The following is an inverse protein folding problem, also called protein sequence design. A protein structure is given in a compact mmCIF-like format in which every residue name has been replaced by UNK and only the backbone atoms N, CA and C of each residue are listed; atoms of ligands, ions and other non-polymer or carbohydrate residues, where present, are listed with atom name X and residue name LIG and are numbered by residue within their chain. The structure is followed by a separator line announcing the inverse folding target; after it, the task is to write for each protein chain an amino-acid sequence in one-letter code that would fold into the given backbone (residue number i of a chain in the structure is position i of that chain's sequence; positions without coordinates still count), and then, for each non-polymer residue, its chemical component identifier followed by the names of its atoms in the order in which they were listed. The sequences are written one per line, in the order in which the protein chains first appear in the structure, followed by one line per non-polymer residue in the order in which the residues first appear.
data_IF_990864026391
#
_entry.id   IF_990864026391
#
_cell.length_a   1.000
_cell.length_b   1.000
_cell.length_c   1.000
_cell.angle_alpha   90.00
_cell.angle_beta   90.00
_cell.angle_gamma   90.00
#
_symmetry.space_group_name_H-M   'P 1'
#
loop_
_entity.id
_entity.type
_entity.pdbx_description
1 polymer ?
#
# COMPACT_ATOMS: atom_id res chain seq x y z
N UNK A 1 31.34 -7.85 38.46
CA UNK A 1 31.61 -6.84 37.77
C UNK A 1 31.39 -7.29 36.45
N UNK A 2 29.96 -7.07 35.60
CA UNK A 2 29.46 -6.73 34.33
C UNK A 2 29.98 -5.81 33.05
N UNK A 3 30.79 -6.01 31.88
CA UNK A 3 31.00 -5.19 31.41
C UNK A 3 29.59 -4.53 30.60
N UNK A 4 29.62 -2.74 31.27
CA UNK A 4 28.30 -1.73 30.23
C UNK A 4 28.60 -2.19 28.63
N UNK A 5 28.39 -2.70 27.94
CA UNK A 5 28.33 -2.15 26.69
C UNK A 5 27.91 -0.83 25.96
N UNK A 6 28.98 -0.28 25.92
CA UNK A 6 28.57 1.11 25.11
C UNK A 6 27.64 1.03 24.74
N UNK A 7 26.77 2.02 24.35
CA UNK A 7 25.48 2.43 23.36
C UNK A 7 26.54 2.86 22.16
N UNK A 8 26.60 1.50 21.05
CA UNK A 8 27.42 1.42 19.70
C UNK A 8 27.07 2.35 18.54
N UNK A 9 27.91 3.32 18.80
CA UNK A 9 28.22 4.13 17.03
C UNK A 9 27.50 3.12 16.11
N UNK A 10 26.97 3.04 15.61
CA UNK A 10 26.27 2.84 14.49
C UNK A 10 27.38 2.60 13.18
N UNK A 11 28.07 1.86 13.18
CA UNK A 11 28.54 1.56 12.12
C UNK A 11 28.05 1.72 10.76
N UNK A 12 29.10 2.29 9.93
CA UNK A 12 28.54 2.60 8.48
C UNK A 12 28.85 1.28 7.45
N UNK A 13 27.71 0.74 7.19
CA UNK A 13 27.59 0.01 5.99
C UNK A 13 27.50 0.18 4.62
N UNK A 14 28.51 -0.39 4.19
CA UNK A 14 29.04 -0.18 2.39
C UNK A 14 27.86 -1.80 1.60
N UNK A 15 27.34 -1.46 1.12
CA UNK A 15 27.13 -2.70 -0.53
C UNK A 15 27.76 -2.15 -1.61
N UNK A 16 28.52 -2.89 -2.18
CA UNK A 16 29.99 -3.09 -3.38
C UNK A 16 28.62 -4.11 -4.51
N UNK A 17 29.57 -3.66 -5.49
CA UNK A 17 29.25 -4.27 -6.56
C UNK A 17 27.98 -4.51 -7.09
N UNK A 18 26.88 -3.62 -6.74
CA UNK A 18 25.53 -3.95 -7.11
C UNK A 18 25.12 -3.38 -8.21
N UNK A 19 23.86 -4.14 -9.22
CA UNK A 19 22.95 -3.16 -9.75
C UNK A 19 22.44 -3.02 -9.02
N UNK A 20 22.08 -1.19 -8.89
CA UNK A 20 20.85 -0.30 -8.32
C UNK A 20 20.32 0.41 -9.37
N UNK A 21 19.08 0.47 -8.96
CA UNK A 21 17.48 0.34 -9.41
C UNK A 21 17.16 1.85 -8.50
N UNK A 22 17.98 2.77 -8.70
CA UNK A 22 17.28 4.06 -7.45
C UNK A 22 16.17 4.76 -7.70
N UNK A 23 15.06 4.29 -8.30
CA UNK A 23 14.26 4.15 -8.54
C UNK A 23 13.91 6.28 -8.77
N UNK A 24 14.80 7.36 -8.59
CA UNK A 24 15.12 8.51 -8.87
C UNK A 24 14.47 9.03 -10.50
N UNK A 25 13.24 9.97 -10.05
CA UNK A 25 13.18 10.58 -11.78
C UNK A 25 13.81 11.56 -12.01
N UNK A 26 14.84 12.06 -11.36
CA UNK A 26 15.95 13.13 -12.23
C UNK A 26 16.99 12.15 -13.18
N UNK A 27 17.20 10.35 -12.68
CA UNK A 27 18.11 9.93 -13.15
C UNK A 27 17.85 9.91 -14.83
N UNK A 28 19.19 10.33 -15.68
CA UNK A 28 19.29 9.76 -17.12
C UNK A 28 18.42 8.11 -17.42
N UNK A 29 19.36 7.35 -17.01
CA UNK A 29 19.08 6.47 -17.29
C UNK A 29 17.41 5.60 -16.76
N UNK A 30 16.87 4.92 -17.54
CA UNK A 30 15.53 4.14 -16.65
C UNK A 30 15.89 3.65 -15.70
N UNK A 31 14.96 3.45 -14.75
CA UNK A 31 14.75 3.44 -12.86
C UNK A 31 15.88 4.13 -12.37
N UNK A 32 16.62 5.02 -12.57
CA UNK A 32 18.05 5.61 -12.17
C UNK A 32 18.80 4.38 -12.16
N UNK A 33 18.77 3.55 -13.28
CA UNK A 33 19.37 2.27 -12.86
C UNK A 33 21.24 2.63 -13.10
N UNK A 34 21.75 1.73 -11.89
CA UNK A 34 23.76 1.74 -11.78
C UNK A 34 23.81 0.38 -12.28
N UNK A 35 24.62 0.32 -12.87
CA UNK A 35 25.14 -0.87 -13.40
C UNK A 35 26.61 -1.50 -12.59
N UNK A 36 27.23 -1.03 -12.16
CA UNK A 36 28.02 -0.94 -10.82
C UNK A 36 28.22 -0.06 -9.96
N UNK A 37 27.82 -0.16 -8.73
CA UNK A 37 26.96 0.93 -8.08
C UNK A 37 27.50 0.25 -6.50
N UNK A 38 27.53 1.03 -5.67
CA UNK A 38 27.71 0.87 -4.58
C UNK A 38 26.46 1.89 -3.39
N UNK A 39 26.65 0.91 -2.36
CA UNK A 39 25.21 1.79 -1.27
C UNK A 39 26.13 1.74 0.12
N UNK A 40 26.04 3.21 0.32
CA UNK A 40 26.36 3.39 2.13
C UNK A 40 25.53 4.03 2.31
N UNK A 41 25.25 2.92 4.31
CA UNK A 41 24.22 3.34 4.78
C UNK A 41 24.94 3.89 6.28
N UNK A 42 24.35 4.70 6.57
CA UNK A 42 24.27 4.91 8.58
C UNK A 42 23.27 5.48 9.34
N UNK A 43 23.65 4.94 10.40
CA UNK A 43 22.28 5.42 11.04
C UNK A 43 20.68 4.85 10.81
N UNK A 44 20.49 3.94 9.70
CA UNK A 44 19.58 3.32 9.07
C UNK A 44 18.91 4.58 8.18
N UNK A 45 19.42 5.67 7.59
CA UNK A 45 19.74 6.24 6.42
C UNK A 45 21.01 5.59 5.44
N UNK A 46 20.67 6.03 4.30
CA UNK A 46 21.26 6.22 2.87
C UNK A 46 22.14 7.36 3.42
N UNK A 47 23.50 7.11 3.10
CA UNK A 47 24.36 8.25 3.02
C UNK A 47 24.98 8.31 1.94
N UNK A 48 25.34 7.67 0.77
CA UNK A 48 25.50 7.84 -0.24
C UNK A 48 25.36 6.73 -1.32
N UNK A 49 24.85 7.08 -2.49
CA UNK A 49 24.55 5.73 -3.69
C UNK A 49 25.30 6.39 -4.99
N UNK A 50 25.69 5.79 -5.51
CA UNK A 50 26.22 6.00 -6.70
C UNK A 50 27.21 4.96 -7.50
N UNK A 51 27.85 5.05 -9.01
CA UNK A 51 28.44 4.70 -9.44
C UNK A 51 29.76 4.28 -8.22
N UNK A 52 30.22 2.73 -8.49
CA UNK A 52 31.39 2.83 -7.54
C UNK A 52 32.24 2.82 -7.55
N UNK A 53 33.29 3.71 -8.76
CA UNK A 53 34.17 4.24 -9.41
C UNK A 53 34.17 5.60 -8.90
N UNK A 54 33.01 6.07 -8.33
CA UNK A 54 32.66 7.57 -7.62
C UNK A 54 33.14 7.51 -6.16
N UNK A 55 32.99 5.85 -5.55
CA UNK A 55 32.92 5.85 -3.83
C UNK A 55 33.40 7.37 -3.55
N UNK A 56 33.40 7.93 -2.34
CA UNK A 56 34.36 8.80 -1.63
C UNK A 56 35.39 8.05 -1.23
N UNK A 57 36.69 8.52 -0.78
CA UNK A 57 37.92 8.43 -0.33
C UNK A 57 37.78 7.73 0.65
N UNK A 58 38.31 6.84 1.57
CA UNK A 58 38.60 6.30 2.79
C UNK A 58 36.69 5.76 3.21
N UNK A 59 35.83 5.99 2.61
CA UNK A 59 34.66 5.14 3.51
C UNK A 59 34.58 4.14 3.04
N UNK A 60 34.71 3.14 2.41
CA UNK A 60 35.73 1.86 2.59
C UNK A 60 36.34 1.42 3.41
N UNK A 61 37.51 2.22 3.84
CA UNK A 61 37.81 2.09 4.96
C UNK A 61 37.38 2.10 6.45
N UNK A 62 36.06 2.93 6.84
CA UNK A 62 35.81 3.06 7.98
C UNK A 62 34.42 2.26 7.55
N UNK A 63 33.76 1.27 7.06
CA UNK A 63 32.52 0.80 6.62
C UNK A 63 33.04 -1.01 6.50
N UNK A 64 31.58 -1.47 7.30
CA UNK A 64 31.47 -3.05 7.30
C UNK A 64 30.91 -2.88 5.49
N UNK A 65 31.90 -3.54 4.56
CA UNK A 65 31.70 -4.04 3.09
C UNK A 65 30.77 -5.39 3.05
N UNK A 66 29.91 -5.32 1.96
CA UNK A 66 29.09 -6.10 1.89
C UNK A 66 29.23 -6.64 0.23
N UNK A 67 29.74 -7.72 -0.23
CA UNK A 67 29.59 -7.11 -1.72
C UNK A 67 28.39 -8.46 -1.93
N UNK A 68 27.37 -7.41 -3.07
CA UNK A 68 26.09 -7.71 -3.44
C UNK A 68 26.45 -8.61 -4.89
N UNK A 69 27.57 -8.81 -5.28
CA UNK A 69 28.23 -10.01 -6.45
C UNK A 69 26.90 -10.09 -7.79
N UNK A 70 26.75 -8.65 -7.84
CA UNK A 70 26.00 -8.71 -8.93
C UNK A 70 24.45 -8.42 -9.02
N UNK A 71 24.30 -8.64 -7.39
CA UNK A 71 22.66 -8.82 -7.31
C UNK A 71 22.03 -7.24 -7.79
N UNK A 72 20.49 -7.14 -8.29
CA UNK A 72 19.81 -6.30 -7.97
C UNK A 72 19.72 -5.96 -7.05
N UNK A 73 19.57 -4.13 -6.49
CA UNK A 73 19.45 -3.59 -5.46
C UNK A 73 18.15 -2.78 -5.79
N UNK A 74 17.01 -2.53 -5.29
CA UNK A 74 16.40 -1.85 -5.37
C UNK A 74 15.62 -0.89 -4.22
N UNK A 75 14.70 0.24 -3.78
CA UNK A 75 13.89 0.15 -2.57
C UNK A 75 13.15 -0.80 -2.63
N UNK A 76 12.83 -1.10 -0.64
CA UNK A 76 11.88 -1.97 -0.64
C UNK A 76 10.50 -1.34 -1.09
N UNK A 77 10.00 -2.55 -1.59
CA UNK A 77 8.26 -2.42 -1.96
C UNK A 77 8.00 -2.13 -0.88
N UNK A 78 6.32 -1.04 -1.42
CA UNK A 78 5.55 -0.76 -0.88
C UNK A 78 4.12 -1.31 -1.31
N UNK A 79 3.73 -1.26 -0.23
CA UNK A 79 1.74 -2.10 -0.68
C UNK A 79 1.05 -0.59 -0.16
N UNK A 80 0.60 0.13 -0.91
CA UNK A 80 0.07 1.07 -0.26
C UNK A 80 -1.93 1.64 0.14
N UNK A 81 -2.05 0.25 -0.32
CA UNK A 81 -3.31 -0.20 -0.18
C UNK A 81 -3.62 -1.61 0.28
N UNK A 82 -4.22 -1.92 1.70
CA UNK A 82 -4.55 -3.24 1.69
C UNK A 82 -5.56 -2.99 2.72
N UNK A 83 -6.83 -3.83 2.74
CA UNK A 83 -7.50 -4.44 3.94
C UNK A 83 -6.96 -5.46 4.77
N UNK A 84 -5.67 -5.61 4.94
CA UNK A 84 -5.00 -6.88 5.65
C UNK A 84 -5.47 -7.43 7.06
N UNK A 85 -6.60 -6.61 7.98
CA UNK A 85 -6.27 -7.17 9.02
C UNK A 85 -8.52 -7.36 9.03
N UNK A 86 -8.54 -8.56 8.79
CA UNK A 86 -10.22 -9.08 9.06
C UNK A 86 -9.99 -10.85 9.24
N UNK A 87 -11.14 -11.35 9.46
CA UNK A 87 -11.20 -12.82 10.02
C UNK A 87 -11.97 -13.67 9.09
N UNK A 88 -11.90 -14.24 8.78
CA UNK A 88 -12.29 -15.29 8.28
C UNK A 88 -11.46 -15.56 6.83
N UNK A 89 -12.72 -16.06 5.56
CA UNK A 89 -12.54 -15.90 4.49
C UNK A 89 -13.64 -15.98 3.43
N UNK A 90 -13.57 -15.83 2.56
CA UNK A 90 -14.97 -15.79 1.67
C UNK A 90 -14.68 -17.23 0.54
N UNK A 91 -13.74 -18.29 0.34
CA UNK A 91 -13.65 -19.14 -0.09
C UNK A 91 -14.95 -20.32 -0.56
N UNK A 92 -15.76 -20.47 0.69
CA UNK A 92 -16.94 -20.91 0.11
C UNK A 92 -18.26 -20.29 -1.21
N UNK A 93 -17.77 -18.76 -0.74
CA UNK A 93 -18.52 -17.69 -1.42
C UNK A 93 -18.27 -18.20 -2.65
N UNK A 94 -16.81 -18.01 -3.44
CA UNK A 94 -15.83 -18.08 -4.09
C UNK A 94 -16.17 -19.68 -5.11
N UNK A 95 -16.33 -20.55 -4.20
CA UNK A 95 -16.73 -21.60 -4.82
C UNK A 95 -18.54 -21.69 -5.07
N UNK A 96 -19.24 -21.24 -4.42
CA UNK A 96 -20.65 -20.97 -5.21
C UNK A 96 -21.09 -20.27 -5.89
N UNK A 97 -20.05 -18.64 -6.34
CA UNK A 97 -20.29 -18.24 -7.38
C UNK A 97 -20.21 -18.90 -8.56
N UNK A 98 -19.19 -19.97 -8.77
CA UNK A 98 -18.20 -20.56 -9.76
C UNK A 98 -19.09 -21.79 -10.56
N UNK A 99 -20.29 -22.17 -8.78
CA UNK A 99 -21.51 -23.28 -9.27
C UNK A 99 -22.35 -22.74 -9.85
N UNK A 100 -22.21 -21.21 -10.07
CA UNK A 100 -23.85 -20.92 -10.46
C UNK A 100 -24.29 -19.95 -9.99
N UNK A 101 -23.96 -19.92 -8.31
CA UNK A 101 -25.05 -19.16 -7.15
C UNK A 101 -25.10 -17.51 -7.50
N UNK A 102 -26.09 -16.95 -7.52
CA UNK A 102 -26.44 -15.61 -7.91
C UNK A 102 -25.39 -14.35 -7.07
N UNK A 103 -25.31 -13.03 -6.95
CA UNK A 103 -24.98 -12.28 -5.81
C UNK A 103 -26.11 -12.17 -4.91
N UNK A 104 -27.18 -12.29 -5.58
CA UNK A 104 -28.27 -12.60 -4.14
C UNK A 104 -28.18 -13.53 -3.52
N UNK A 105 -28.43 -14.29 -4.09
CA UNK A 105 -28.01 -16.37 -3.32
C UNK A 105 -27.33 -16.32 -2.41
N UNK A 106 -25.94 -15.65 -2.80
CA UNK A 106 -24.98 -15.36 -1.50
C UNK A 106 -25.30 -14.83 -0.65
N UNK A 107 -25.85 -13.17 -0.76
CA UNK A 107 -26.18 -12.32 -0.07
C UNK A 107 -27.17 -12.96 0.72
N UNK A 108 -28.28 -13.52 0.61
CA UNK A 108 -29.48 -13.90 1.25
C UNK A 108 -29.34 -14.94 2.16
N UNK A 109 -27.83 -15.91 1.83
CA UNK A 109 -27.03 -16.63 2.47
C UNK A 109 -26.29 -15.99 3.34
N UNK A 110 -26.32 -14.41 3.77
CA UNK A 110 -25.52 -13.89 4.82
C UNK A 110 -24.33 -13.48 4.29
N UNK A 111 -23.69 -13.89 3.08
CA UNK A 111 -22.82 -13.53 2.56
C UNK A 111 -22.11 -12.11 2.23
N UNK A 112 -20.89 -11.82 1.40
CA UNK A 112 -20.42 -10.70 1.21
C UNK A 112 -20.01 -10.09 2.21
N UNK A 113 -19.87 -8.68 2.16
CA UNK A 113 -19.30 -8.20 3.08
C UNK A 113 -19.46 -8.54 4.72
N UNK A 114 -20.66 -8.17 4.83
CA UNK A 114 -21.55 -8.42 5.70
C UNK A 114 -20.95 -9.69 6.67
N UNK A 115 -20.43 -10.80 6.17
CA UNK A 115 -19.89 -11.96 6.71
C UNK A 115 -18.52 -11.67 7.08
N UNK A 116 -17.83 -11.01 6.26
CA UNK A 116 -16.18 -10.49 6.85
C UNK A 116 -16.46 -9.91 8.27
N UNK A 117 -17.58 -8.80 8.00
CA UNK A 117 -17.90 -8.05 8.99
C UNK A 117 -18.44 -8.77 10.36
N UNK A 118 -18.91 -9.88 10.11
CA UNK A 118 -19.30 -10.91 11.44
C UNK A 118 -18.35 -11.02 11.93
N UNK A 119 -17.28 -12.21 11.50
CA UNK A 119 -16.77 -12.78 11.62
C UNK A 119 -15.80 -11.73 12.61
N UNK A 120 -14.97 -11.09 11.60
CA UNK A 120 -14.45 -9.41 12.30
C UNK A 120 -14.93 -9.31 13.74
N UNK A 121 -15.92 -8.66 13.76
CA UNK A 121 -16.41 -8.71 15.19
C UNK A 121 -16.70 -9.48 16.10
N UNK A 122 -16.49 -10.29 15.89
CA UNK A 122 -16.70 -12.34 16.67
C UNK A 122 -14.97 -12.45 17.04
N UNK A 123 -14.26 -12.20 16.35
CA UNK A 123 -12.59 -12.35 16.33
C UNK A 123 -12.16 -11.33 17.45
N UNK A 124 -11.14 -12.26 18.59
CA UNK A 124 -10.88 -11.48 19.55
C UNK A 124 -9.26 -10.64 18.60
N UNK A 125 -8.45 -9.53 19.39
CA UNK A 125 -7.53 -8.77 19.05
C UNK A 125 -6.46 -9.67 18.83
N UNK A 126 -5.86 -11.37 19.16
CA UNK A 126 -5.50 -12.00 19.38
C UNK A 126 -5.68 -12.96 18.18
N UNK A 127 -6.55 -13.35 17.97
CA UNK A 127 -7.01 -14.03 16.45
C UNK A 127 -6.69 -13.21 15.32
N UNK A 128 -7.89 -12.24 15.45
CA UNK A 128 -6.80 -10.80 14.28
C UNK A 128 -5.51 -11.07 14.20
N UNK A 129 -4.62 -10.84 15.06
CA UNK A 129 -3.35 -10.54 14.88
C UNK A 129 -2.99 -11.77 13.94
N UNK A 130 -3.18 -12.82 14.86
CA UNK A 130 -2.78 -14.48 13.92
C UNK A 130 -3.12 -14.41 12.52
N UNK A 131 -4.14 -14.24 12.32
CA UNK A 131 -4.47 -14.63 10.79
C UNK A 131 -3.98 -13.08 9.97
N UNK A 132 -3.48 -12.05 10.88
CA UNK A 132 -3.86 -11.07 10.00
C UNK A 132 -1.61 -10.87 9.41
N UNK A 133 -1.29 -11.38 10.95
CA UNK A 133 0.25 -11.70 10.44
C UNK A 133 1.08 -12.49 9.59
N UNK A 134 -0.01 -13.89 8.81
CA UNK A 134 0.12 -15.30 8.24
C UNK A 134 0.27 -14.09 6.68
N UNK A 135 -0.80 -13.55 6.08
CA UNK A 135 -1.33 -11.90 5.20
C UNK A 135 0.27 -11.32 4.84
N UNK A 136 0.51 -10.92 6.12
CA UNK A 136 1.54 -9.88 6.03
C UNK A 136 3.06 -10.42 5.78
N UNK A 137 3.27 -11.36 6.49
CA UNK A 137 4.34 -12.59 6.24
C UNK A 137 4.86 -12.94 4.97
N UNK A 138 3.85 -13.50 3.74
CA UNK A 138 3.44 -13.24 2.67
C UNK A 138 3.94 -12.06 1.85
N UNK A 139 3.75 -10.93 2.10
CA UNK A 139 4.03 -9.65 1.52
C UNK A 139 5.58 -9.46 1.70
N UNK A 140 5.77 -9.64 2.93
CA UNK A 140 7.21 -9.65 3.54
C UNK A 140 8.34 -10.22 3.09
N UNK A 141 7.80 -11.59 2.80
CA UNK A 141 8.66 -12.36 2.17
C UNK A 141 9.04 -12.08 0.59
N UNK A 142 7.97 -11.45 -0.32
CA UNK A 142 8.29 -10.18 -1.33
C UNK A 142 8.96 -9.37 -1.39
N UNK A 143 9.58 -8.89 -0.40
CA UNK A 143 10.45 -7.70 0.17
C UNK A 143 9.26 -6.33 0.61
N UNK A 144 8.32 -6.45 0.72
CA UNK A 144 7.26 -5.42 0.99
C UNK A 144 8.23 -4.94 2.61
N UNK A 145 8.05 -3.28 2.51
CA UNK A 145 9.04 -2.89 3.93
C UNK A 145 8.12 -2.18 4.44
N UNK A 146 6.97 -1.49 3.30
CA UNK A 146 6.19 -0.60 3.99
C UNK A 146 4.59 -1.00 3.58
N UNK A 147 3.71 -0.90 4.31
CA UNK A 147 2.48 -0.81 3.94
C UNK A 147 1.16 -0.32 4.16
N UNK A 148 0.12 -0.22 3.90
CA UNK A 148 -0.85 0.40 4.45
C UNK A 148 -2.02 -0.37 4.63
N UNK A 149 -2.74 -0.52 6.08
CA UNK A 149 -3.47 -1.27 6.20
C UNK A 149 -4.85 0.08 6.67
N UNK A 150 -6.33 -0.55 5.93
CA UNK A 150 -7.42 0.28 6.48
C UNK A 150 -8.10 -0.75 7.46
N UNK A 151 -8.44 -0.01 7.90
CA UNK A 151 -9.88 -0.84 8.54
C UNK A 151 -11.08 -1.01 8.20
N UNK A 152 -12.00 -0.94 8.75
CA UNK A 152 -13.79 -0.70 7.90
C UNK A 152 -14.77 -1.96 7.89
N UNK A 153 -13.87 -3.23 8.30
CA UNK A 153 -14.81 -4.49 8.66
C UNK A 153 -15.17 -4.38 9.97
N UNK A 154 -14.89 -3.25 10.76
CA UNK A 154 -15.11 -3.32 12.53
C UNK A 154 -16.96 -2.45 12.41
N UNK A 155 -17.00 -1.83 11.45
CA UNK A 155 -17.69 -0.57 11.09
C UNK A 155 -18.67 -0.01 12.86
N UNK A 156 -17.92 -0.25 14.09
CA UNK A 156 -18.70 0.78 15.14
C UNK A 156 -17.11 1.35 15.62
N UNK A 157 -17.33 2.00 16.37
CA UNK A 157 -16.20 2.57 17.51
C UNK A 157 -15.10 1.44 18.19
N UNK A 158 -15.33 0.47 18.57
CA UNK A 158 -14.48 -0.42 19.24
C UNK A 158 -13.94 -1.43 18.64
N UNK A 159 -14.85 -1.72 17.50
CA UNK A 159 -14.25 -3.06 16.43
C UNK A 159 -13.15 -2.38 15.40
N UNK A 160 -13.37 -0.79 14.95
CA UNK A 160 -12.82 -0.49 14.07
C UNK A 160 -11.55 0.17 15.15
N UNK A 161 -11.39 0.21 16.31
CA UNK A 161 -10.43 0.54 17.33
C UNK A 161 -9.55 -0.37 16.73
N UNK A 162 -10.15 -1.89 17.46
CA UNK A 162 -9.36 -3.01 17.44
C UNK A 162 -8.73 -3.34 15.90
N UNK A 163 -9.68 -3.33 14.80
CA UNK A 163 -8.96 -3.47 13.87
C UNK A 163 -7.34 -2.50 13.59
N UNK A 164 -7.51 -1.43 13.86
CA UNK A 164 -6.84 -0.08 14.08
C UNK A 164 -5.32 -0.68 14.89
N UNK A 165 -5.76 -1.61 15.72
CA UNK A 165 -4.39 -1.66 17.34
C UNK A 165 -3.83 -3.03 16.75
N UNK A 166 -4.46 -3.92 15.84
CA UNK A 166 -3.85 -4.72 15.65
C UNK A 166 -3.04 -4.90 14.24
N UNK A 167 -3.32 -3.60 13.15
CA UNK A 167 -2.46 -3.26 12.55
C UNK A 167 -1.58 -2.42 13.10
N UNK A 168 -1.28 -1.40 13.82
CA UNK A 168 0.35 -1.39 14.88
C UNK A 168 0.87 -2.28 15.54
N UNK A 169 0.15 -3.54 16.14
CA UNK A 169 1.20 -4.09 16.72
C UNK A 169 1.64 -5.21 15.50
N UNK A 170 1.29 -5.24 14.32
CA UNK A 170 1.43 -5.88 13.38
C UNK A 170 3.13 -5.36 12.74
N UNK A 171 2.93 -4.20 12.70
CA UNK A 171 3.97 -3.14 12.62
C UNK A 171 5.21 -3.47 13.12
N UNK A 172 5.48 -3.35 15.10
CA UNK A 172 5.88 -3.20 15.75
C UNK A 172 6.51 -4.65 16.06
N UNK A 173 5.52 -5.52 15.98
CA UNK A 173 6.21 -7.21 15.63
C UNK A 173 6.82 -7.73 15.15
N UNK A 174 6.26 -7.25 13.52
CA UNK A 174 6.89 -8.38 12.35
C UNK A 174 8.11 -7.36 11.59
N UNK A 175 8.86 -5.88 12.18
CA UNK A 175 9.62 -5.20 12.25
C UNK A 175 9.03 -4.81 10.56
N UNK A 176 7.90 -3.51 10.07
CA UNK A 176 7.81 -3.09 8.64
C UNK A 176 7.14 -2.14 9.33
N UNK A 177 7.64 -1.01 8.10
CA UNK A 177 6.50 0.38 8.42
C UNK A 177 4.87 0.09 8.11
N UNK A 178 4.39 0.23 9.39
CA UNK A 178 2.70 0.34 8.76
C UNK A 178 2.39 1.84 8.85
N UNK A 179 1.67 1.89 7.76
CA UNK A 179 0.43 3.22 8.49
C UNK A 179 -1.03 2.59 7.86
N UNK A 180 -1.48 3.38 8.74
CA UNK A 180 -2.87 3.00 9.37
C UNK A 180 -4.15 3.62 9.19
N UNK A 181 -5.06 3.49 8.03
CA UNK A 181 -6.10 4.14 7.48
C UNK A 181 -7.63 4.19 7.89
N UNK A 182 -8.14 5.07 8.47
CA UNK A 182 -9.60 4.67 9.30
C UNK A 182 -10.43 4.59 7.96
N UNK A 183 -11.07 3.69 7.76
CA UNK A 183 -12.49 3.42 6.78
C UNK A 183 -13.69 2.94 7.23
N UNK A 184 -13.70 3.63 8.23
CA UNK A 184 -15.51 3.48 8.99
C UNK A 184 -16.38 3.81 7.49
N UNK A 185 -16.45 4.41 7.05
CA UNK A 185 -17.49 4.46 5.49
C UNK A 185 -17.10 3.66 4.54
N UNK A 186 -16.95 2.44 4.50
CA UNK A 186 -17.03 1.10 4.26
C UNK A 186 -17.89 0.58 3.45
N UNK A 187 -19.03 0.49 4.36
CA UNK A 187 -20.39 -0.39 4.39
C UNK A 187 -20.98 -0.27 5.27
N UNK A 188 -22.41 0.15 4.71
CA UNK A 188 -23.56 0.40 5.69
C UNK A 188 -24.08 -0.96 6.97
N UNK A 189 -23.59 -1.47 8.17
CA UNK A 189 -23.34 -2.24 8.94
C UNK A 189 -25.28 -2.30 9.06
N UNK A 190 -25.76 -3.55 9.92
CA UNK A 190 -27.35 -3.99 9.80
C UNK A 190 -28.13 -3.36 10.60
N UNK A 191 -27.26 -2.70 11.74
CA UNK A 191 -27.65 -1.57 12.83
C UNK A 191 -28.07 -0.57 12.02
N UNK A 192 -27.72 -0.24 10.98
CA UNK A 192 -28.22 1.57 10.52
C UNK A 192 -28.78 0.74 8.93
N UNK A 193 -29.17 -0.42 9.04
CA UNK A 193 -29.91 -0.64 7.49
C UNK A 193 -31.13 0.74 7.51
N UNK A 194 -30.99 1.06 6.37
CA UNK A 194 -32.27 2.55 5.59
C UNK A 194 -31.48 3.39 6.34
N UNK A 195 -30.56 3.67 6.96
CA UNK A 195 -30.27 4.90 7.81
C UNK A 195 -28.93 5.34 7.41
N UNK A 196 -28.57 5.62 6.12
CA UNK A 196 -26.65 5.94 5.57
C UNK A 196 -26.70 7.61 6.66
N UNK A 197 -27.42 8.08 6.20
CA UNK A 197 -27.14 9.53 7.13
C UNK A 197 -26.26 9.41 8.45
N UNK A 198 -27.32 9.01 9.27
CA UNK A 198 -27.27 8.50 10.79
C UNK A 198 -26.08 7.83 10.68
N UNK A 199 -25.57 6.80 10.12
CA UNK A 199 -24.31 6.49 10.02
C UNK A 199 -23.29 6.90 10.02
N UNK A 200 -23.21 7.65 8.92
CA UNK A 200 -22.31 8.89 8.36
C UNK A 200 -21.85 9.30 9.36
N UNK A 201 -23.05 10.01 10.37
CA UNK A 201 -22.92 11.10 11.54
C UNK A 201 -22.18 10.31 12.81
N UNK A 202 -22.42 8.80 12.99
CA UNK A 202 -21.43 7.91 13.89
C UNK A 202 -19.66 7.70 13.30
N UNK A 203 -20.08 7.45 12.10
CA UNK A 203 -18.19 7.44 11.24
C UNK A 203 -17.72 9.12 11.62
N UNK A 204 -18.49 10.00 11.57
CA UNK A 204 -17.71 11.26 12.05
C UNK A 204 -17.57 11.48 13.22
N UNK A 205 -18.01 11.06 14.25
CA UNK A 205 -18.07 10.67 15.80
C UNK A 205 -17.40 9.80 16.13
N UNK A 206 -16.89 8.99 15.66
CA UNK A 206 -15.75 7.88 15.95
C UNK A 206 -14.21 8.53 15.89
N UNK A 207 -14.06 9.01 14.63
CA UNK A 207 -12.47 9.49 14.46
C UNK A 207 -11.88 10.50 15.17
N UNK A 208 -12.51 11.13 15.99
CA UNK A 208 -12.00 12.21 17.18
C UNK A 208 -11.22 10.97 18.36
N UNK A 209 -12.32 10.02 18.32
CA UNK A 209 -11.93 8.72 19.59
C UNK A 209 -10.72 7.98 19.14
N UNK A 210 -10.75 7.58 17.91
CA UNK A 210 -9.46 7.13 17.20
C UNK A 210 -8.43 7.53 17.04
N UNK A 211 -8.52 9.29 16.78
CA UNK A 211 -7.47 9.81 16.46
C UNK A 211 -6.48 10.30 17.68
N UNK A 212 -7.70 10.60 18.69
CA UNK A 212 -6.52 11.06 20.21
C UNK A 212 -6.06 9.37 21.05
N UNK A 213 -6.03 8.03 20.30
CA UNK A 213 -5.49 7.29 20.81
C UNK A 213 -4.35 7.01 19.69
N UNK A 214 -3.66 7.98 18.58
CA UNK A 214 -3.07 8.24 17.71
C UNK A 214 -2.92 6.45 16.62
N UNK A 215 -4.29 6.39 16.74
CA UNK A 215 -4.48 4.87 15.72
C UNK A 215 -4.60 5.30 14.34
N UNK A 216 -5.24 6.69 13.88
CA UNK A 216 -5.06 6.93 12.30
C UNK A 216 -3.87 8.06 11.77
N UNK A 217 -3.73 7.66 10.78
CA UNK A 217 -2.60 8.17 9.86
C UNK A 217 -3.45 9.19 8.70
N UNK A 218 -4.14 8.39 7.95
CA UNK A 218 -5.59 8.65 6.93
C UNK A 218 -6.38 8.55 7.15
N UNK A 219 -7.80 9.00 6.77
CA UNK A 219 -8.92 9.07 6.76
C UNK A 219 -9.62 8.17 5.13
N UNK A 220 -10.65 7.33 5.02
CA UNK A 220 -10.86 6.46 3.79
C UNK A 220 -12.50 6.63 3.61
N UNK A 221 -13.07 6.28 2.34
CA UNK A 221 -14.53 6.16 2.43
C UNK A 221 -14.73 5.49 0.82
N UNK A 222 -15.15 4.57 0.96
CA UNK A 222 -16.07 3.83 -0.39
C UNK A 222 -17.12 4.78 -1.00
N UNK A 223 -16.49 5.64 -2.14
CA UNK A 223 -17.82 6.34 -2.82
C UNK A 223 -17.87 6.07 -3.91
N UNK A 224 -19.25 4.98 -3.86
CA UNK A 224 -19.68 4.34 -4.76
C UNK A 224 -21.64 3.89 -4.73
N UNK A 225 -22.33 4.06 -5.82
CA UNK A 225 -23.64 3.94 -5.60
C UNK A 225 -24.10 2.81 -4.78
N UNK A 226 -23.49 1.82 -4.64
CA UNK A 226 -23.72 0.51 -3.53
C UNK A 226 -23.15 0.96 -2.33
N UNK A 227 -22.36 2.04 -1.84
CA UNK A 227 -21.89 2.42 -0.68
C UNK A 227 -22.13 3.83 -0.33
N UNK A 228 -21.60 4.74 -0.43
CA UNK A 228 -21.98 6.39 0.13
C UNK A 228 -21.55 7.08 -1.27
N UNK A 229 -22.81 8.28 -1.03
CA UNK A 229 -22.60 9.16 -1.94
C UNK A 229 -21.46 10.41 -2.08
N UNK A 230 -21.35 11.00 -2.84
CA UNK A 230 -20.39 12.14 -2.66
C UNK A 230 -20.47 13.24 -1.41
N UNK A 231 -21.89 13.32 -1.19
CA UNK A 231 -21.88 14.52 0.34
C UNK A 231 -22.50 13.89 1.05
N UNK A 232 -22.40 12.34 1.51
CA UNK A 232 -21.65 11.69 2.81
C UNK A 232 -20.07 11.28 2.66
N UNK A 233 -19.78 11.35 1.89
CA UNK A 233 -18.39 11.28 1.48
C UNK A 233 -17.59 12.65 2.39
N UNK A 234 -18.16 13.30 1.81
CA UNK A 234 -17.50 15.24 1.86
C UNK A 234 -17.50 15.28 3.39
N UNK A 235 -18.83 14.72 4.35
CA UNK A 235 -19.31 15.06 5.69
C UNK A 235 -17.98 14.10 6.35
N UNK A 236 -17.54 13.07 5.78
CA UNK A 236 -16.50 12.63 6.43
C UNK A 236 -14.73 13.23 5.97
N UNK A 237 -14.63 13.75 4.87
CA UNK A 237 -13.78 14.25 4.52
C UNK A 237 -13.50 15.31 5.21
N UNK A 238 -14.51 16.37 5.53
CA UNK A 238 -14.51 17.78 6.69
C UNK A 238 -14.33 16.31 8.16
N UNK A 239 -14.52 15.59 8.54
CA UNK A 239 -14.08 15.57 10.01
C UNK A 239 -12.86 15.37 10.14
N UNK A 240 -12.53 14.72 9.21
CA UNK A 240 -10.84 14.28 9.32
C UNK A 240 -10.01 15.75 8.64
N UNK A 241 -10.35 16.78 8.10
CA UNK A 241 -9.88 17.87 7.35
C UNK A 241 -9.77 18.64 9.28
N UNK A 242 -10.88 18.47 9.75
CA UNK A 242 -11.28 19.30 10.99
C UNK A 242 -9.99 18.98 12.14
N UNK A 243 -9.47 17.49 12.23
CA UNK A 243 -8.46 16.70 13.05
C UNK A 243 -6.73 16.97 11.77
N UNK A 244 -6.46 17.35 11.00
CA UNK A 244 -5.46 17.42 10.36
C UNK A 244 -5.48 16.57 9.33
N UNK A 245 -6.18 15.46 9.33
CA UNK A 245 -5.52 14.03 8.73
C UNK A 245 -5.86 13.73 7.78
N UNK A 246 -5.01 13.48 6.56
CA UNK A 246 -5.36 13.55 4.76
C UNK A 246 -6.18 12.37 4.96
N UNK A 247 -6.79 12.75 3.59
CA UNK A 247 -7.60 11.83 3.07
C UNK A 247 -7.46 11.22 2.27
N UNK A 248 -7.86 9.76 1.62
CA UNK A 248 -7.63 9.13 0.67
C UNK A 248 -9.25 8.63 -0.05
N UNK A 249 -9.35 7.66 -1.39
CA UNK A 249 -10.67 7.50 -1.58
C UNK A 249 -10.80 6.00 -2.65
N UNK A 250 -11.47 5.34 -1.90
CA UNK A 250 -11.72 4.58 -3.25
C UNK A 250 -12.98 4.88 -4.25
N UNK A 251 -12.76 5.10 -5.40
CA UNK A 251 -13.22 5.94 -5.94
C UNK A 251 -13.77 5.54 -7.47
N UNK A 252 -14.63 5.65 -8.33
CA UNK A 252 -14.74 5.23 -9.73
C UNK A 252 -14.32 3.68 -10.11
N UNK A 253 -14.74 3.14 -9.23
CA UNK A 253 -14.27 1.67 -9.28
C UNK A 253 -15.65 1.13 -10.08
N UNK A 254 -16.93 1.69 -9.87
CA UNK A 254 -18.37 0.84 -10.81
C UNK A 254 -18.98 1.55 -11.39
N UNK A 255 -18.77 2.96 -10.73
CA UNK A 255 -20.08 4.21 -11.71
C UNK A 255 -18.94 5.19 -11.44
N UNK A 256 -19.00 6.45 -12.45
CA UNK A 256 -18.34 7.89 -12.14
C UNK A 256 -19.48 8.62 -11.49
N UNK A 257 -19.02 9.04 -10.20
CA UNK A 257 -19.10 9.53 -9.06
C UNK A 257 -19.09 10.81 -9.13
N UNK A 258 -17.92 11.25 -9.40
CA UNK A 258 -17.19 12.68 -9.13
C UNK A 258 -16.42 12.36 -7.80
N UNK A 259 -15.90 10.89 -7.41
CA UNK A 259 -15.43 10.90 -6.06
C UNK A 259 -14.06 11.39 -6.15
N UNK A 260 -13.14 11.51 -7.15
CA UNK A 260 -11.67 11.65 -7.17
C UNK A 260 -11.95 13.13 -7.39
N UNK A 261 -12.96 13.86 -8.41
CA UNK A 261 -12.97 15.43 -7.81
C UNK A 261 -13.25 16.03 -6.99
N UNK A 262 -14.07 15.66 -6.14
CA UNK A 262 -14.24 15.53 -4.84
C UNK A 262 -12.92 15.18 -3.61
N UNK A 263 -11.93 13.96 -3.80
CA UNK A 263 -11.41 13.50 -3.16
C UNK A 263 -9.89 14.76 -3.73
N UNK A 264 -9.94 15.33 -4.69
CA UNK A 264 -8.89 16.43 -5.19
C UNK A 264 -8.98 17.97 -4.68
N UNK A 265 -10.08 18.18 -3.76
CA UNK A 265 -10.85 19.08 -3.75
C UNK A 265 -10.62 19.17 -2.08
N UNK A 266 -9.92 18.33 -1.63
CA UNK A 266 -9.38 17.71 -0.18
C UNK A 266 -8.10 17.63 -0.49
N UNK A 267 -7.36 17.58 -1.68
CA UNK A 267 -5.62 17.47 -0.99
C UNK A 267 -5.73 15.96 -0.99
N UNK A 268 -6.43 15.39 -1.59
CA UNK A 268 -6.40 13.97 -1.18
C UNK A 268 -5.06 13.14 -1.85
N UNK A 269 -4.25 12.08 -0.51
CA UNK A 269 -3.26 11.65 -1.12
C UNK A 269 -3.03 10.58 -2.48
N UNK A 270 -4.21 9.84 -2.20
CA UNK A 270 -4.77 8.78 -3.65
C UNK A 270 -5.94 8.60 -3.85
N UNK A 271 -6.87 8.53 -5.13
CA UNK A 271 -8.06 8.03 -5.24
C UNK A 271 -7.90 6.24 -6.44
N UNK A 272 -7.70 5.49 -5.59
CA UNK A 272 -8.16 4.18 -5.68
C UNK A 272 -8.97 3.26 -6.42
N UNK A 273 -8.55 2.68 -7.22
CA UNK A 273 -9.34 1.79 -8.64
C UNK A 273 -9.24 2.59 -9.81
N UNK A 274 -10.33 3.34 -9.84
CA UNK A 274 -10.69 4.75 -11.14
C UNK A 274 -11.04 4.28 -12.29
N UNK A 275 -11.70 2.68 -12.48
CA UNK A 275 -12.38 2.08 -14.10
C UNK A 275 -12.60 2.77 -14.33
N UNK A 276 -13.54 4.00 -13.77
CA UNK A 276 -14.69 4.88 -14.43
C UNK A 276 -14.54 6.14 -14.15
N UNK A 277 -13.06 6.47 -13.99
CA UNK A 277 -12.50 7.78 -14.14
C UNK A 277 -12.65 8.21 -15.75
N UNK A 278 -13.18 9.79 -15.05
CA UNK A 278 -13.63 10.73 -16.47
C UNK A 278 -12.16 11.88 -16.12
N UNK A 279 -12.45 12.45 -18.06
CA UNK A 279 -11.31 13.66 -18.14
C UNK A 279 -11.80 14.90 -16.62
N UNK A 280 -12.39 14.79 -15.85
CA UNK A 280 -12.36 15.49 -14.87
C UNK A 280 -11.81 15.68 -13.85
N UNK A 281 -12.12 14.18 -13.74
CA UNK A 281 -11.35 13.54 -12.55
C UNK A 281 -10.03 13.63 -12.76
N UNK A 282 -9.42 12.99 -13.55
CA UNK A 282 -8.05 12.64 -13.93
C UNK A 282 -7.01 14.08 -13.59
N UNK A 283 -7.99 14.99 -14.22
CA UNK A 283 -7.45 16.53 -14.11
C UNK A 283 -7.45 17.45 -13.03
N UNK A 284 -8.66 17.17 -12.37
CA UNK A 284 -8.39 17.61 -10.77
C UNK A 284 -7.49 16.88 -9.76
N UNK A 285 -7.66 15.31 -9.89
CA UNK A 285 -5.91 14.80 -9.60
C UNK A 285 -4.68 15.02 -9.77
N UNK A 286 -4.33 15.40 -11.12
CA UNK A 286 -2.82 16.31 -11.42
C UNK A 286 -2.91 17.48 -10.43
N UNK A 287 -4.01 18.66 -10.65
CA UNK A 287 -3.78 19.92 -10.22
C UNK A 287 -3.43 19.58 -8.54
N UNK A 288 -4.25 18.77 -7.82
CA UNK A 288 -4.36 18.18 -6.36
C UNK A 288 -2.79 17.66 -6.54
N UNK A 289 -2.10 16.80 -7.40
CA UNK A 289 -1.13 16.14 -7.21
C UNK A 289 -1.32 15.00 -6.36
N UNK A 290 -2.78 14.19 -6.39
CA UNK A 290 -3.48 12.85 -5.73
C UNK A 290 -2.77 12.05 -6.51
N UNK A 291 -2.41 10.74 -5.97
CA UNK A 291 -1.76 9.75 -6.69
C UNK A 291 -3.05 8.68 -7.33
N UNK A 292 -3.10 7.99 -8.30
CA UNK A 292 -3.91 6.93 -8.88
C UNK A 292 -3.68 5.76 -8.63
N UNK A 293 -3.87 5.10 -7.60
CA UNK A 293 -3.90 3.65 -7.03
C UNK A 293 -4.66 2.61 -7.80
N UNK A 294 -3.98 2.05 -8.86
CA UNK A 294 -4.17 1.05 -9.53
C UNK A 294 -4.36 -0.24 -9.11
N UNK A 295 -5.76 -1.71 -8.92
CA UNK A 295 -5.87 -2.50 -8.43
C UNK A 295 -5.92 -3.64 -8.87
N UNK A 296 -5.28 -4.01 -9.63
CA UNK A 296 -4.71 -5.16 -10.94
C UNK A 296 -5.81 -6.26 -10.28
N UNK A 297 -5.16 -6.50 -8.58
CA UNK A 297 -5.91 -7.93 -8.29
C UNK A 297 -6.96 -8.07 -8.34
N UNK A 298 -7.70 -7.06 -7.71
CA UNK A 298 -9.19 -6.49 -7.50
C UNK A 298 -9.76 -7.04 -9.21
N UNK A 299 -9.48 -5.92 -10.07
CA UNK A 299 -9.86 -5.87 -11.56
C UNK A 299 -9.82 -7.71 -11.73
N UNK A 300 -8.64 -7.98 -11.64
CA UNK A 300 -8.48 -9.81 -12.36
C UNK A 300 -9.70 -10.55 -11.72
N UNK A 301 -9.98 -10.34 -10.54
CA UNK A 301 -10.62 -11.41 -9.16
C UNK A 301 -12.19 -11.12 -9.54
N UNK A 302 -12.55 -10.04 -9.65
CA UNK A 302 -13.95 -9.16 -10.09
C UNK A 302 -14.38 -9.55 -11.64
N UNK A 303 -13.61 -10.17 -12.41
CA UNK A 303 -13.49 -10.84 -14.10
C UNK A 303 -14.12 -9.31 -14.42
N UNK A 304 -13.51 -8.06 -13.98
CA UNK A 304 -13.74 -6.63 -14.78
C UNK A 304 -13.37 -6.65 -15.80
N UNK A 305 -14.00 -5.74 -17.21
CA UNK A 305 -13.74 -5.54 -18.24
C UNK A 305 -13.11 -4.04 -18.79
N UNK A 306 -13.77 -3.44 -18.16
CA UNK A 306 -13.01 -1.87 -17.74
C UNK A 306 -11.89 -1.43 -17.17
N UNK A 307 -11.19 -1.05 -18.25
CA UNK A 307 -10.19 -0.70 -17.53
C UNK A 307 -9.49 0.59 -17.30
N UNK A 308 -8.85 1.05 -15.75
CA UNK A 308 -8.35 2.13 -15.38
C UNK A 308 -8.06 3.27 -16.68
N UNK A 309 -8.05 4.11 -16.86
CA UNK A 309 -7.72 4.99 -18.16
C UNK A 309 -6.49 5.47 -17.84
N UNK A 310 -5.31 4.49 -18.04
CA UNK A 310 -4.23 4.69 -17.72
C UNK A 310 -3.52 5.54 -18.62
N UNK A 311 -4.02 5.94 -20.26
CA UNK A 311 -3.37 7.08 -21.38
C UNK A 311 -3.98 8.46 -20.59
N UNK A 312 -5.42 8.32 -20.32
CA UNK A 312 -6.16 9.55 -19.07
C UNK A 312 -4.88 10.18 -18.56
N UNK A 313 -4.71 9.04 -17.32
CA UNK A 313 -3.57 9.30 -16.58
C UNK A 313 -1.96 9.88 -16.47
N UNK A 314 -1.49 9.41 -17.91
CA UNK A 314 -0.48 9.78 -18.40
C UNK A 314 -0.51 10.73 -18.85
N UNK A 315 -1.67 11.19 -19.65
CA UNK A 315 -1.58 12.57 -20.63
C UNK A 315 -1.80 14.00 -19.52
N UNK A 316 -2.34 13.77 -18.30
CA UNK A 316 -1.91 14.91 -17.22
C UNK A 316 -0.97 14.33 -16.01
N UNK A 317 -0.27 13.97 -16.44
CA UNK A 317 1.10 13.65 -15.57
C UNK A 317 0.65 13.02 -14.07
N UNK A 318 -0.54 12.57 -13.87
CA UNK A 318 -0.72 11.61 -12.50
C UNK A 318 -0.25 10.62 -12.51
N UNK A 319 0.90 10.39 -11.16
CA UNK A 319 1.41 9.45 -10.43
C UNK A 319 0.63 8.54 -10.34
N UNK A 320 1.87 6.85 -10.91
CA UNK A 320 0.41 5.74 -11.06
C UNK A 320 1.31 4.86 -9.73
N UNK A 321 0.50 4.80 -8.84
CA UNK A 321 0.72 3.64 -7.89
C UNK A 321 0.09 2.06 -8.12
N UNK A 322 0.80 1.12 -7.39
CA UNK A 322 0.44 -0.43 -8.22
C UNK A 322 -0.09 -0.55 -6.24
N UNK A 323 -0.93 -1.39 -5.89
CA UNK A 323 -1.23 -2.11 -4.70
C UNK A 323 -1.92 -3.35 -4.42
N UNK A 324 -2.26 -4.13 -3.93
CA UNK A 324 -2.52 -5.56 -3.91
C UNK A 324 -3.63 -5.69 -3.25
N UNK A 325 -4.58 -4.70 -2.69
CA UNK A 325 -5.85 -4.82 -2.19
C UNK A 325 -6.13 -5.53 -1.33
N UNK A 326 -4.94 -6.10 -0.69
CA UNK A 326 -5.32 -7.41 -0.09
C UNK A 326 -6.65 -7.40 1.31
N UNK A 327 -7.63 -8.28 0.84
CA UNK A 327 -8.85 -8.01 1.50
C UNK A 327 -9.67 -9.42 0.84
N UNK A 328 -10.66 -9.94 1.65
CA UNK A 328 -10.91 -11.96 1.71
C UNK A 328 -12.50 -12.02 0.33
N UNK A 329 -12.59 -10.40 -0.04
CA UNK A 329 -13.61 -10.41 -1.03
C UNK A 329 -13.62 -10.22 -2.52
N UNK A 330 -12.85 -9.32 -2.82
CA UNK A 330 -12.35 -9.16 -4.28
C UNK A 330 -10.92 -8.87 -4.62
N UNK A 331 -10.01 -8.97 -3.77
CA UNK A 331 -8.44 -9.31 -4.22
C UNK A 331 -7.83 -10.03 -2.84
N UNK A 332 -8.28 -11.65 -3.07
CA UNK A 332 -7.42 -12.34 -2.19
C UNK A 332 -6.29 -12.76 -1.80
N UNK A 333 -5.29 -11.45 -2.29
CA UNK A 333 -4.01 -11.97 -2.44
C UNK A 333 -2.85 -11.06 -1.96
N UNK A 334 -1.09 -11.68 -1.73
CA UNK A 334 -0.54 -11.64 -0.93
C UNK A 334 0.38 -11.33 -1.47
N UNK A 335 0.74 -10.79 -2.75
CA UNK A 335 1.97 -11.22 -3.72
C UNK A 335 1.59 -9.81 -4.49
N UNK A 336 2.98 -8.36 -4.09
CA UNK A 336 2.74 -7.32 -4.75
C UNK A 336 3.92 -7.62 -6.08
N UNK A 337 4.92 -9.03 -6.11
CA UNK A 337 5.13 -9.10 -7.42
C UNK A 337 4.06 -9.89 -8.72
N UNK A 338 3.09 -10.50 -8.48
CA UNK A 338 2.17 -10.16 -9.17
C UNK A 338 1.41 -9.21 -9.59
N UNK A 339 0.75 -8.18 -8.38
CA UNK A 339 0.64 -7.34 -8.81
C UNK A 339 1.70 -6.10 -10.20
N UNK A 340 2.61 -5.98 -10.00
CA UNK A 340 3.43 -6.03 -11.14
C UNK A 340 3.19 -6.48 -12.57
N UNK A 341 3.34 -8.00 -12.51
CA UNK A 341 2.92 -8.42 -13.51
C UNK A 341 1.60 -8.04 -14.13
N UNK A 342 0.84 -8.11 -13.66
CA UNK A 342 -0.73 -7.97 -14.05
C UNK A 342 -0.98 -6.39 -14.29
N UNK A 343 0.02 -5.84 -13.24
CA UNK A 343 -0.05 -3.94 -14.13
C UNK A 343 0.54 -4.12 -15.42
N UNK A 344 1.63 -4.81 -15.46
CA UNK A 344 1.95 -4.54 -16.79
C UNK A 344 1.04 -5.55 -18.21
N UNK A 345 0.42 -6.59 -17.60
CA UNK A 345 -0.06 -7.78 -18.93
C UNK A 345 -1.94 -6.94 -18.72
N UNK A 346 -1.72 -6.52 -17.90
CA UNK A 346 -3.36 -6.41 -17.93
C UNK A 346 -3.67 -4.65 -18.49
N UNK A 347 -3.03 -3.52 -17.55
CA UNK A 347 -3.26 -2.33 -17.61
C UNK A 347 -1.89 -1.56 -18.32
N UNK A 348 -0.98 -2.34 -19.41
CA UNK A 348 0.02 -1.63 -19.80
C UNK A 348 0.74 -0.87 -19.30
N UNK A 349 1.06 -0.91 -18.51
CA UNK A 349 2.12 -0.16 -17.52
C UNK A 349 3.23 -1.25 -18.42
N UNK A 350 4.58 0.20 -18.34
CA UNK A 350 6.07 -0.76 -18.23
C UNK A 350 6.22 -1.01 -16.90
N UNK A 351 7.13 -2.16 -17.11
CA UNK A 351 8.02 -2.35 -16.00
C UNK A 351 8.66 -1.57 -15.03
N UNK A 352 8.67 0.18 -15.83
CA UNK A 352 9.09 0.72 -15.04
C UNK A 352 8.45 1.55 -13.74
N UNK A 353 7.56 1.87 -14.97
CA UNK A 353 6.14 2.10 -14.26
C UNK A 353 5.51 1.39 -12.85
N UNK A 354 5.43 0.24 -13.51
CA UNK A 354 5.17 -0.86 -12.32
C UNK A 354 5.78 -0.71 -10.80
N UNK A 355 7.12 -0.51 -11.01
CA UNK A 355 8.27 -0.84 -10.47
C UNK A 355 8.12 0.57 -9.43
N UNK A 356 8.08 1.78 -9.87
CA UNK A 356 7.69 2.94 -9.41
C UNK A 356 6.40 3.17 -9.29
N UNK A 357 5.46 2.26 -9.30
CA UNK A 357 4.32 2.35 -8.72
C UNK A 357 3.62 1.48 -7.46
N UNK A 358 4.83 0.14 -7.18
CA UNK A 358 5.21 0.16 -5.77
C UNK A 358 6.28 0.67 -5.29
N UNK A 359 6.73 1.52 -5.46
CA UNK A 359 8.24 2.38 -4.85
C UNK A 359 8.03 3.64 -4.62
N UNK A 360 8.31 4.48 -5.60
CA UNK A 360 7.96 5.93 -5.14
C UNK A 360 6.65 6.77 -5.11
N UNK A 361 6.00 6.27 -6.20
CA UNK A 361 4.54 6.40 -6.38
C UNK A 361 3.61 6.03 -4.97
N UNK A 362 3.86 4.67 -4.32
CA UNK A 362 3.25 4.09 -3.36
C UNK A 362 3.86 4.91 -1.99
N UNK A 363 5.24 5.54 -2.11
CA UNK A 363 5.48 5.96 -0.71
C UNK A 363 4.86 7.53 -0.61
N UNK A 364 4.64 8.59 -2.41
CA UNK A 364 3.56 9.36 -1.82
C UNK A 364 2.10 9.01 -1.62
N UNK A 365 1.88 7.93 -2.18
CA UNK A 365 -0.06 7.67 -1.73
C UNK A 365 0.03 7.71 -0.25
N UNK A 366 0.81 7.06 0.50
CA UNK A 366 0.98 7.75 1.89
C UNK A 366 1.72 8.59 2.65
N UNK A 367 1.68 9.67 1.92
CA UNK A 367 2.08 11.06 2.71
C UNK A 367 3.53 10.59 2.64
N UNK A 368 4.13 9.40 2.31
CA UNK A 368 5.61 9.52 2.65
C UNK A 368 6.71 10.21 1.72
N UNK A 369 7.80 10.81 2.39
CA UNK A 369 8.94 11.43 1.26
C UNK A 369 10.17 10.95 2.09
N UNK A 370 10.17 10.25 3.02
CA UNK A 370 11.79 9.53 3.25
C UNK A 370 11.97 8.36 2.41
N UNK A 371 11.31 7.77 1.96
CA UNK A 371 11.21 6.57 0.74
C UNK A 371 10.97 6.32 -0.27
N UNK A 372 11.06 5.03 -1.19
CA UNK A 372 11.00 4.77 -2.18
C UNK A 372 11.18 4.82 -3.47
N UNK A 373 12.64 5.55 -3.14
CA UNK A 373 13.74 5.63 -3.94
C UNK A 373 14.53 5.68 -2.97
N UNK A 374 16.15 5.46 -3.75
CA UNK A 374 17.43 5.32 -2.82
C UNK A 374 18.18 6.36 -3.16
N UNK A 375 18.17 7.76 -2.22
CA UNK A 375 19.00 8.57 -2.45
C UNK A 375 19.36 9.29 -0.94
N UNK A 376 20.41 9.69 -1.02
CA UNK A 376 21.03 10.34 0.34
C UNK A 376 19.85 11.07 1.06
N UNK A 377 20.31 10.47 2.52
CA UNK A 377 19.08 11.10 3.46
C UNK A 377 17.75 10.61 3.90
N UNK A 378 17.18 9.38 2.81
CA UNK A 378 16.29 8.80 3.15
C UNK A 378 16.61 7.31 3.87
N UNK A 379 15.37 6.52 4.48
CA UNK A 379 15.46 5.65 4.89
C UNK A 379 16.82 4.74 4.34
N UNK A 380 16.90 3.56 4.41
CA UNK A 380 17.61 2.61 3.97
C UNK A 380 16.93 1.19 3.98
N UNK A 381 15.59 1.17 3.62
CA UNK A 381 14.47 0.10 3.00
C UNK A 381 15.47 -0.13 1.73
N UNK A 382 15.37 -1.46 1.61
CA UNK A 382 16.17 -1.82 0.35
C UNK A 382 16.06 -3.22 0.12
N UNK A 383 15.77 -4.07 -1.17
CA UNK A 383 16.08 -5.49 -1.10
C UNK A 383 16.67 -5.76 -2.26
N UNK A 384 17.97 -7.17 -1.76
CA UNK A 384 18.62 -7.57 -2.85
C UNK A 384 17.60 -8.70 -3.92
N UNK A 385 17.73 -8.80 -4.64
CA UNK A 385 17.12 -9.57 -5.67
C UNK A 385 18.11 -10.49 -6.45
N UNK A 386 17.48 -11.89 -6.88
CA UNK A 386 18.20 -12.68 -8.08
C UNK A 386 17.69 -12.26 -9.02
N UNK A 387 18.00 -11.22 -9.74
CA UNK A 387 18.19 -10.51 -10.74
C UNK A 387 19.10 -9.70 -11.46
N UNK A 388 19.31 -9.83 -12.67
CA UNK A 388 19.95 -8.67 -13.71
C UNK A 388 19.58 -7.93 -14.05
N UNK A 389 18.01 -7.26 -14.29
CA UNK A 389 17.98 -6.49 -15.06
C UNK A 389 16.11 -6.49 -13.77
N UNK A 390 15.89 -5.06 -13.47
CA UNK A 390 14.81 -4.66 -12.51
C UNK A 390 13.40 -5.10 -13.51
N UNK A 391 13.15 -5.37 -14.55
CA UNK A 391 11.95 -5.31 -15.88
C UNK A 391 11.50 -7.48 -14.97
N UNK A 392 12.66 -7.68 -14.59
CA UNK A 392 12.46 -9.34 -14.20
C UNK A 392 11.29 -8.95 -13.13
N UNK A 393 11.28 -8.02 -11.89
CA UNK A 393 10.50 -8.35 -11.43
C UNK A 393 8.54 -8.12 -11.58
N UNK A 394 8.75 -7.81 -12.81
CA UNK A 394 7.52 -7.44 -13.10
C UNK A 394 7.06 -8.83 -14.41
N UNK A 395 8.30 -9.15 -14.92
CA UNK A 395 8.35 -10.36 -15.90
C UNK A 395 7.71 -11.89 -15.13
N UNK A 396 8.46 -12.47 -14.18
CA UNK A 396 8.24 -13.48 -14.12
C UNK A 396 7.33 -13.52 -13.25
N UNK A 397 6.29 -14.44 -13.39
CA UNK A 397 5.23 -14.81 -13.09
C UNK A 397 4.95 -16.09 -11.73
N UNK A 398 4.65 -15.65 -10.90
CA UNK A 398 4.74 -16.89 -9.80
C UNK A 398 5.96 -17.17 -9.20
N UNK A 399 7.30 -16.64 -9.66
CA UNK A 399 8.78 -17.00 -9.05
C UNK A 399 9.21 -15.66 -7.96
N UNK A 400 9.52 -15.65 -6.76
CA UNK A 400 10.03 -14.88 -6.15
C UNK A 400 11.63 -14.85 -5.87
N UNK A 401 12.27 -13.30 -6.99
CA UNK A 401 13.64 -13.87 -6.73
C UNK A 401 14.45 -13.06 -5.50
N UNK A 402 13.52 -12.76 -4.45
CA UNK A 402 14.31 -12.15 -3.23
C UNK A 402 15.13 -13.08 -2.56
N UNK A 403 16.76 -12.26 -2.91
CA UNK A 403 16.97 -12.77 -1.74
C UNK A 403 17.18 -12.15 0.01
N UNK A 404 17.23 -10.94 -0.11
CA UNK A 404 17.31 -10.27 1.31
C UNK A 404 16.80 -8.94 1.06
N UNK A 405 15.81 -8.83 2.53
CA UNK A 405 15.39 -7.32 2.61
C UNK A 405 16.33 -6.77 3.68
N UNK A 406 16.50 -5.62 3.56
CA UNK A 406 17.23 -4.76 4.69
C UNK A 406 15.61 -3.46 4.87
N UNK A 407 15.98 -3.52 6.36
CA UNK A 407 15.16 -2.07 6.89
C UNK A 407 16.13 -1.05 7.53
N UNK A 408 15.88 0.34 7.26
CA UNK A 408 17.07 1.36 8.44
C UNK A 408 18.54 0.40 7.88
N UNK A 409 18.83 -0.40 6.89
CA UNK A 409 20.12 -0.66 6.64
C UNK A 409 20.40 -2.25 7.53
N UNK A 410 19.50 -2.59 8.47
CA UNK A 410 19.33 -3.79 8.68
C UNK A 410 18.62 -5.37 8.29
N UNK A 411 18.78 -6.32 8.66
CA UNK A 411 18.25 -7.35 7.85
C UNK A 411 17.18 -7.51 8.70
N UNK A 412 16.21 -7.81 7.25
CA UNK A 412 14.65 -8.40 7.85
C UNK A 412 13.52 -9.29 8.05
#
# INVERSE_FOLDING_TARGET
MHPHGDPGTMTLQLWTHARIATMDPGAAAPYGLIEDGALAVQEGRIAWVGPRQELPLGLDDAATVHDAQGALLTPGLIDCHTHLVYAGDRAGEFEARLNGASYEEIARAGGGIAATVRATRAADEESLLAQSRRRLRALRAEGVTTLEIKSGYGLSLEHEARCLRVARRLGETERVSVRTTFLGAHALPPEFSGRPDDYVAEVCRMLPALHAQGLVDAVDAFCERIAFSPEQTRRVFEAARALGLPVKLHAEQLSDSAGAQLAASFGALSCDHLEWLGEAGARAMARSGSVAVLLPGAFYFLRETRLPPVDLLRRHGVPLAIATDCNPGTSPCTSLLLMLNMACTLFRLTPEEALAGATRHAARALGLDDRGMLAPGRRADFVLWDAQHPAELSYALGFNPRRRTFLEGQPA
#
